data_IF_494248463765
#
_entry.id   IF_494248463765
#
_cell.length_a   1.000
_cell.length_b   1.000
_cell.length_c   1.000
_cell.angle_alpha   90.00
_cell.angle_beta   90.00
_cell.angle_gamma   90.00
#
_symmetry.space_group_name_H-M   'P 1'
#
loop_
_entity.id
_entity.type
_entity.pdbx_description
1 polymer ?
#
# COMPACT_ATOMS: atom_id res chain seq x y z
N UNK A 1 -42.71 -29.32 -6.19
CA UNK A 1 -42.66 -27.40 -5.04
C UNK A 1 -41.43 -27.39 -4.95
N UNK A 2 -40.83 -25.72 -5.78
CA UNK A 2 -39.04 -26.25 -5.33
C UNK A 2 -39.37 -24.29 -4.94
N UNK A 3 -38.75 -24.43 -3.49
CA UNK A 3 -38.35 -23.27 -3.00
C UNK A 3 -37.65 -22.21 -3.68
N UNK A 4 -38.04 -21.32 -4.17
CA UNK A 4 -37.30 -20.13 -4.50
C UNK A 4 -36.82 -19.36 -3.12
N UNK A 5 -35.50 -19.17 -2.83
CA UNK A 5 -34.83 -18.32 -1.80
C UNK A 5 -34.16 -17.46 -2.51
N UNK A 6 -34.75 -16.33 -2.27
CA UNK A 6 -34.15 -14.88 -2.86
C UNK A 6 -33.17 -14.47 -2.05
N UNK A 7 -31.92 -13.91 -2.62
CA UNK A 7 -30.82 -13.37 -2.18
C UNK A 7 -31.42 -12.10 -1.47
N UNK A 8 -31.83 -12.00 -0.05
CA UNK A 8 -32.09 -10.39 0.08
C UNK A 8 -31.82 -10.28 1.37
N UNK A 9 -30.39 -9.69 1.83
CA UNK A 9 -29.79 -9.17 3.22
C UNK A 9 -28.23 -8.16 3.01
N UNK A 10 -27.83 -8.10 2.18
CA UNK A 10 -26.76 -7.45 2.12
C UNK A 10 -26.47 -5.89 0.98
N UNK A 11 -27.25 -5.96 0.52
CA UNK A 11 -27.27 -4.25 -0.19
C UNK A 11 -27.27 -3.11 0.41
N UNK A 12 -27.74 -3.43 1.92
CA UNK A 12 -27.71 -2.00 2.77
C UNK A 12 -26.40 -2.22 3.43
N UNK A 13 -25.43 -2.62 3.08
CA UNK A 13 -24.05 -2.05 3.54
C UNK A 13 -22.77 -1.91 2.84
N UNK A 14 -23.10 -1.94 1.59
CA UNK A 14 -22.58 -2.10 0.52
C UNK A 14 -21.47 -0.47 0.36
N UNK A 15 -22.52 0.23 0.83
CA UNK A 15 -21.83 1.83 0.74
C UNK A 15 -20.98 2.19 1.52
N UNK A 16 -21.09 1.28 2.94
CA UNK A 16 -19.84 1.83 4.01
C UNK A 16 -18.49 0.93 3.84
N UNK A 17 -18.25 0.69 2.88
CA UNK A 17 -17.01 0.10 2.43
C UNK A 17 -16.58 0.95 1.19
N UNK A 18 -15.98 2.06 1.47
CA UNK A 18 -14.98 2.55 -0.25
C UNK A 18 -13.67 1.84 -0.45
N UNK A 19 -14.62 1.45 -1.59
CA UNK A 19 -13.53 0.71 -2.82
C UNK A 19 -13.10 1.24 -3.93
N UNK A 20 -11.93 1.92 -4.16
CA UNK A 20 -11.50 2.35 -5.31
C UNK A 20 -10.75 0.94 -6.06
N UNK A 21 -11.94 0.98 -7.05
CA UNK A 21 -11.65 0.10 -8.56
C UNK A 21 -10.80 0.70 -9.96
N UNK A 22 -10.98 2.03 -9.93
CA UNK A 22 -10.70 2.62 -11.00
C UNK A 22 -9.04 3.39 -11.18
N UNK A 23 -8.02 2.71 -11.65
CA UNK A 23 -6.85 3.07 -12.06
C UNK A 23 -7.10 4.50 -12.08
N UNK A 24 -7.94 5.63 -12.61
CA UNK A 24 -7.45 6.94 -12.37
C UNK A 24 -7.89 7.55 -10.83
N UNK A 25 -8.59 6.90 -10.38
CA UNK A 25 -8.85 7.25 -8.58
C UNK A 25 -8.03 7.38 -7.59
N UNK A 26 -6.94 5.98 -8.29
CA UNK A 26 -5.74 5.33 -7.05
C UNK A 26 -4.75 6.79 -6.97
N UNK A 27 -5.00 7.52 -8.16
CA UNK A 27 -3.68 8.90 -8.36
C UNK A 27 -3.84 9.85 -7.48
N UNK A 28 -5.13 10.46 -7.19
CA UNK A 28 -5.57 11.33 -6.47
C UNK A 28 -5.42 10.86 -5.86
N UNK A 29 -5.85 9.78 -5.01
CA UNK A 29 -5.71 9.15 -3.54
C UNK A 29 -4.44 9.30 -2.87
N UNK A 30 -3.28 9.21 -3.54
CA UNK A 30 -1.77 8.68 -3.69
C UNK A 30 -1.49 10.55 -3.47
N UNK A 31 -1.82 11.29 -4.17
CA UNK A 31 -1.83 12.66 -4.14
C UNK A 31 -1.92 13.50 -2.82
N UNK A 32 -3.60 12.98 -2.75
CA UNK A 32 -4.01 13.98 -1.67
C UNK A 32 -3.57 13.42 -0.35
N UNK A 33 -3.25 12.04 0.14
CA UNK A 33 -2.79 11.28 1.36
C UNK A 33 -1.01 11.61 1.42
N UNK A 34 -0.37 11.94 -0.03
CA UNK A 34 1.07 13.03 0.59
C UNK A 34 0.70 14.19 0.97
N UNK A 35 -0.18 14.90 0.65
CA UNK A 35 -0.15 16.36 0.84
C UNK A 35 -1.10 16.62 2.27
N UNK A 36 -1.77 15.56 2.68
CA UNK A 36 -2.72 15.61 3.54
C UNK A 36 -1.44 15.29 4.90
N UNK A 37 -0.48 14.16 4.56
CA UNK A 37 0.68 13.64 5.36
C UNK A 37 2.02 14.87 5.31
N UNK A 38 1.97 15.54 4.77
CA UNK A 38 3.11 17.09 4.67
C UNK A 38 2.46 18.21 5.03
N UNK A 39 0.94 18.35 5.24
CA UNK A 39 0.43 19.15 5.76
C UNK A 39 0.50 18.94 7.33
N UNK A 40 -0.19 17.70 7.41
CA UNK A 40 0.06 17.33 9.31
C UNK A 40 1.27 16.66 10.18
N UNK A 41 1.93 16.62 9.34
CA UNK A 41 3.30 16.40 9.85
C UNK A 41 4.22 18.54 9.92
N UNK A 42 4.28 18.98 9.31
CA UNK A 42 4.28 20.11 9.33
C UNK A 42 3.39 21.05 10.39
N UNK A 43 1.89 20.84 10.67
CA UNK A 43 1.27 20.97 11.75
C UNK A 43 1.63 20.75 13.10
N UNK A 44 1.46 19.46 13.18
CA UNK A 44 2.22 18.81 14.78
C UNK A 44 3.37 19.07 15.26
N UNK A 45 4.43 19.89 14.23
CA UNK A 45 5.63 19.73 14.70
C UNK A 45 6.14 20.99 14.51
N UNK A 46 6.65 21.71 16.15
CA UNK A 46 7.73 22.36 16.54
C UNK A 46 8.48 23.51 15.17
N UNK A 47 8.29 24.43 14.85
CA UNK A 47 8.98 25.34 14.32
C UNK A 47 10.67 24.86 14.99
N UNK A 48 11.45 24.59 13.73
CA UNK A 48 12.80 23.85 14.14
C UNK A 48 13.10 22.63 14.48
N UNK A 49 12.11 22.08 14.76
CA UNK A 49 12.29 20.13 14.83
C UNK A 49 12.41 19.26 13.71
N UNK A 50 12.96 19.36 12.94
CA UNK A 50 13.24 18.36 11.77
C UNK A 50 13.23 17.01 11.65
N UNK A 51 13.29 16.08 12.56
CA UNK A 51 13.87 15.02 13.18
C UNK A 51 12.22 14.75 13.33
N UNK A 52 11.51 15.28 13.60
CA UNK A 52 10.13 15.16 14.63
C UNK A 52 9.25 15.17 13.20
N UNK A 53 9.31 16.29 12.28
CA UNK A 53 8.36 16.48 11.25
C UNK A 53 8.73 15.05 10.17
N UNK A 54 10.12 14.11 10.11
CA UNK A 54 10.85 13.45 9.12
C UNK A 54 10.05 11.80 9.61
N UNK A 55 10.11 12.16 11.49
CA UNK A 55 8.98 10.94 11.92
C UNK A 55 7.34 10.57 11.48
N UNK A 56 7.08 11.66 11.79
CA UNK A 56 5.74 12.11 11.73
C UNK A 56 5.30 11.50 10.13
N UNK A 57 5.91 12.28 9.37
CA UNK A 57 5.91 11.70 7.84
C UNK A 57 5.86 10.46 7.45
N UNK A 58 6.81 9.54 7.72
CA UNK A 58 6.74 8.18 7.33
C UNK A 58 5.86 7.89 8.06
N UNK A 59 5.38 7.61 9.58
CA UNK A 59 4.10 7.59 9.94
C UNK A 59 3.17 7.31 9.69
N UNK A 60 2.71 8.69 8.84
CA UNK A 60 1.41 9.51 7.73
C UNK A 60 1.90 8.28 6.56
N UNK A 61 2.84 8.35 5.86
CA UNK A 61 2.49 7.71 4.87
C UNK A 61 2.67 5.96 5.03
N UNK A 62 3.51 5.11 6.01
CA UNK A 62 2.90 3.87 6.02
C UNK A 62 1.44 3.91 6.87
N UNK A 63 0.92 4.40 7.12
CA UNK A 63 -0.42 3.93 7.49
C UNK A 63 -1.47 4.72 6.44
N UNK A 64 -0.88 5.52 5.26
CA UNK A 64 -1.73 5.87 4.70
C UNK A 64 -1.44 4.53 3.42
N UNK A 65 -0.35 3.89 3.77
CA UNK A 65 -0.31 3.05 2.43
C UNK A 65 -0.90 1.54 3.26
N UNK A 66 -1.08 1.64 4.59
CA UNK A 66 -1.88 0.13 4.95
C UNK A 66 -3.59 0.71 4.65
N UNK A 67 -3.70 1.62 4.91
CA UNK A 67 -5.28 2.14 4.33
C UNK A 67 -5.27 2.01 3.19
N UNK A 68 -4.69 2.61 1.67
CA UNK A 68 -4.63 2.38 0.63
C UNK A 68 -4.66 0.63 0.27
N UNK A 69 -4.02 0.05 0.52
CA UNK A 69 -3.77 -1.04 0.58
C UNK A 69 -5.00 -2.53 0.86
N UNK A 70 -5.95 -1.77 2.02
CA UNK A 70 -7.23 -2.33 2.13
C UNK A 70 -8.58 -1.54 1.35
N UNK A 71 -8.05 -0.33 0.96
CA UNK A 71 -9.08 0.08 0.05
C UNK A 71 -9.11 -0.24 -1.29
N UNK A 72 -8.16 0.05 -1.68
CA UNK A 72 -7.98 -0.39 -3.63
C UNK A 72 -8.06 -2.35 -3.76
N UNK A 73 -8.74 -2.20 -5.00
CA UNK A 73 -9.59 -3.80 -5.25
C UNK A 73 -9.06 -3.29 -6.89
N UNK A 74 -8.71 -5.05 -7.34
CA UNK A 74 -8.56 -5.14 -8.74
C UNK A 74 -10.16 -5.41 -9.31
N UNK A 75 -10.41 -5.01 -10.43
CA UNK A 75 -11.79 -5.13 -10.70
C UNK A 75 -12.46 -6.56 -10.82
N UNK A 76 -11.40 -7.85 -10.71
CA UNK A 76 -11.97 -8.91 -10.78
C UNK A 76 -11.94 -9.58 -9.49
N UNK A 77 -11.66 -8.63 -8.32
CA UNK A 77 -11.48 -9.37 -6.83
C UNK A 77 -12.54 -9.27 -5.85
N UNK A 78 -13.02 -10.07 -5.78
CA UNK A 78 -14.11 -10.30 -4.78
C UNK A 78 -14.58 -9.48 -3.73
N UNK A 79 -15.55 -9.13 -3.11
CA UNK A 79 -15.37 -7.84 -2.22
C UNK A 79 -15.72 -8.71 -1.02
N UNK A 80 -16.39 -9.79 -0.67
CA UNK A 80 -16.91 -10.36 0.26
C UNK A 80 -16.22 -10.40 1.19
N UNK A 81 -14.87 -11.18 0.83
CA UNK A 81 -14.18 -11.96 1.69
C UNK A 81 -13.29 -10.56 2.00
N UNK A 82 -12.58 -10.41 3.69
CA UNK A 82 -11.49 -9.52 3.86
C UNK A 82 -10.28 -9.74 3.35
N UNK A 83 -9.43 -8.43 2.67
CA UNK A 83 -8.13 -9.05 1.79
C UNK A 83 -7.32 -9.91 3.02
N UNK A 84 -6.55 -11.06 2.78
CA UNK A 84 -5.51 -11.48 3.71
C UNK A 84 -4.56 -10.67 4.18
N UNK A 85 -4.01 -10.24 4.93
CA UNK A 85 -3.12 -9.20 5.90
C UNK A 85 -1.57 -8.99 5.41
N UNK A 86 -0.99 -10.01 4.29
CA UNK A 86 -0.50 -9.91 3.78
C UNK A 86 -0.31 -9.15 2.01
N UNK A 87 -1.64 -9.27 1.41
CA UNK A 87 -1.75 -8.83 0.41
C UNK A 87 -1.66 -7.11 0.30
N UNK A 88 -0.83 -6.78 -0.05
CA UNK A 88 -0.61 -5.23 -0.44
C UNK A 88 -1.05 -5.10 -1.94
N UNK A 89 -1.13 -5.94 -2.88
CA UNK A 89 -1.26 -5.33 -4.11
C UNK A 89 -2.11 -6.57 -4.79
N UNK A 90 -3.20 -6.07 -5.55
CA UNK A 90 -3.95 -7.39 -6.52
C UNK A 90 -2.97 -8.09 -7.40
N UNK A 91 -2.07 -7.14 -8.06
CA UNK A 91 -1.56 -7.27 -9.49
C UNK A 91 0.28 -7.64 -8.73
N UNK A 92 0.78 -9.19 -9.11
CA UNK A 92 1.61 -9.17 -8.74
C UNK A 92 2.87 -7.98 -9.54
N UNK A 93 2.93 -7.63 -11.29
CA UNK A 93 4.01 -6.68 -11.68
C UNK A 93 4.02 -5.69 -10.95
N UNK A 94 2.59 -5.15 -10.62
CA UNK A 94 2.81 -3.59 -9.83
C UNK A 94 3.46 -3.89 -8.31
N UNK A 95 3.02 -5.09 -7.65
CA UNK A 95 3.61 -5.33 -6.60
C UNK A 95 5.62 -5.41 -6.63
N UNK A 96 6.06 -5.87 -7.36
CA UNK A 96 7.43 -6.04 -8.36
C UNK A 96 7.79 -4.68 -8.46
N UNK A 97 6.89 -3.54 -9.04
CA UNK A 97 7.72 -2.30 -9.45
C UNK A 97 7.80 -1.85 -8.48
N UNK A 98 6.03 -1.22 -7.14
CA UNK A 98 6.56 -0.27 -6.25
C UNK A 98 7.38 -1.09 -4.98
N UNK A 99 7.74 -2.16 -5.36
CA UNK A 99 8.54 -2.51 -4.00
C UNK A 99 9.29 -2.73 -4.35
N UNK A 100 10.27 -3.29 -5.42
CA UNK A 100 11.72 -3.00 -5.75
C UNK A 100 11.95 -1.62 -5.64
N UNK A 101 11.09 -0.52 -6.07
CA UNK A 101 11.61 0.67 -6.17
C UNK A 101 11.58 1.07 -4.82
N UNK A 102 11.09 0.90 -4.05
CA UNK A 102 10.80 1.66 -2.27
C UNK A 102 12.14 0.65 -1.20
N UNK A 103 12.33 -0.37 -2.07
CA UNK A 103 13.47 -1.11 -1.15
C UNK A 103 14.77 -0.40 -1.35
N UNK A 104 14.88 -0.37 -2.63
CA UNK A 104 15.85 0.62 -3.53
C UNK A 104 15.71 1.69 -3.07
N UNK A 105 14.88 2.33 -3.12
CA UNK A 105 14.59 4.28 -2.60
C UNK A 105 15.36 3.86 -1.30
N UNK A 106 14.92 3.45 -0.40
CA UNK A 106 14.79 3.14 1.14
C UNK A 106 16.15 2.30 1.54
N UNK A 107 16.80 2.07 0.85
CA UNK A 107 18.30 1.48 1.16
C UNK A 107 19.04 2.49 0.48
N UNK A 108 18.98 3.14 -0.48
CA UNK A 108 19.91 4.07 -0.85
C UNK A 108 19.90 5.15 0.32
N UNK A 109 18.87 5.45 0.46
CA UNK A 109 18.35 6.97 1.47
C UNK A 109 19.50 6.18 2.89
N UNK A 110 19.15 5.04 3.31
CA UNK A 110 19.63 4.49 4.83
C UNK A 110 21.16 4.58 4.39
N UNK A 111 22.08 4.19 3.25
CA UNK A 111 23.48 3.93 3.14
C UNK A 111 24.03 5.38 2.91
N UNK A 112 23.39 6.41 2.50
CA UNK A 112 23.53 7.77 2.28
C UNK A 112 23.25 8.88 3.36
N UNK A 113 22.26 8.32 4.63
CA UNK A 113 22.45 8.71 5.87
C UNK A 113 23.26 8.13 6.58
N UNK A 114 23.65 6.63 6.70
CA UNK A 114 24.95 6.30 7.44
C UNK A 114 26.08 6.55 6.95
N UNK A 115 26.89 7.43 5.83
CA UNK A 115 27.62 7.52 5.16
C UNK A 115 28.03 9.06 5.58
N UNK A 116 26.83 10.07 5.41
CA UNK A 116 27.11 11.59 6.09
C UNK A 116 26.34 12.21 7.07
N UNK A 117 26.19 11.15 8.19
CA UNK A 117 25.98 11.28 9.60
C UNK A 117 24.35 11.81 9.45
N UNK A 118 23.79 11.60 8.91
CA UNK A 118 22.09 11.54 9.21
C UNK A 118 21.93 11.11 10.00
N UNK A 119 20.17 11.88 10.56
CA UNK A 119 19.98 11.60 11.58
C UNK A 119 19.38 10.53 11.96
N UNK A 120 18.79 9.57 13.45
CA UNK A 120 18.10 8.62 13.73
C UNK A 120 16.98 8.71 12.78
N UNK A 121 15.97 9.87 12.73
CA UNK A 121 15.00 9.97 11.70
C UNK A 121 14.82 9.75 10.32
N UNK A 122 16.18 10.64 9.98
CA UNK A 122 16.05 9.91 8.40
C UNK A 122 16.51 8.29 8.38
N UNK A 123 17.20 7.51 9.18
CA UNK A 123 17.76 6.01 8.90
C UNK A 123 16.10 5.32 9.32
N UNK A 124 15.77 5.76 10.46
CA UNK A 124 13.70 5.17 10.79
C UNK A 124 13.20 5.39 9.50
N UNK A 125 12.86 6.66 8.67
CA UNK A 125 11.99 6.94 7.68
C UNK A 125 12.51 5.99 6.17
N UNK A 126 13.62 6.06 6.36
CA UNK A 126 14.52 5.24 5.12
C UNK A 126 14.02 3.13 5.66
N UNK A 127 14.07 2.73 6.74
CA UNK A 127 13.44 1.69 7.24
C UNK A 127 11.90 1.67 7.01
N UNK A 128 11.40 2.55 7.42
CA UNK A 128 9.67 2.39 6.87
C UNK A 128 9.53 2.09 5.27
N UNK A 129 10.30 3.18 4.58
CA UNK A 129 10.13 3.11 2.95
C UNK A 129 10.35 1.29 2.98
N UNK A 130 11.60 1.31 2.75
CA UNK A 130 12.38 -0.23 2.99
C UNK A 130 11.10 -1.41 3.21
N UNK A 131 10.41 -1.24 4.45
CA UNK A 131 9.78 -2.49 5.22
C UNK A 131 8.14 -2.68 4.53
N UNK A 132 8.03 -1.02 3.92
CA UNK A 132 6.49 -1.05 2.76
C UNK A 132 6.57 -1.84 1.92
N UNK A 133 8.16 -1.21 1.20
CA UNK A 133 8.60 -2.08 0.06
C UNK A 133 8.58 -3.92 -0.15
N UNK A 134 9.27 -4.40 0.65
CA UNK A 134 9.42 -5.25 1.31
C UNK A 134 7.51 -6.01 1.45
N UNK A 135 6.42 -5.67 1.98
CA UNK A 135 5.43 -6.03 2.24
C UNK A 135 4.47 -5.87 0.49
N UNK A 136 5.31 -5.08 -0.43
CA UNK A 136 4.85 -5.44 -1.30
C UNK A 136 5.12 -6.51 -2.29
N UNK A 137 6.78 -6.67 -2.05
CA UNK A 137 7.23 -7.77 -2.61
C UNK A 137 6.89 -9.22 -2.32
N UNK A 138 6.97 -9.14 -1.26
CA UNK A 138 6.53 -10.35 -0.64
C UNK A 138 4.54 -10.50 -0.56
N UNK A 139 3.84 -9.62 -1.24
CA UNK A 139 2.38 -9.67 -1.65
C UNK A 139 2.59 -10.47 -2.93
N UNK A 140 3.44 -9.49 -3.49
CA UNK A 140 3.67 -10.09 -5.00
C UNK A 140 4.33 -11.38 -5.61
N UNK A 141 5.28 -11.78 -4.59
CA UNK A 141 6.23 -13.16 -4.56
C UNK A 141 5.13 -14.64 -4.42
N UNK A 142 3.58 -14.06 -3.34
CA UNK A 142 2.81 -14.94 -2.96
C UNK A 142 1.81 -15.19 -4.08
N UNK A 143 1.72 -14.21 -4.74
CA UNK A 143 0.42 -14.23 -5.42
C UNK A 143 1.22 -14.50 -6.93
N UNK A 144 2.76 -14.10 -7.02
CA UNK A 144 3.02 -15.22 -8.31
C UNK A 144 3.16 -16.45 -7.97
N UNK A 145 3.94 -17.08 -6.98
CA UNK A 145 3.57 -18.55 -6.68
C UNK A 145 2.17 -19.20 -6.29
N UNK A 146 1.27 -18.68 -6.54
CA UNK A 146 0.00 -19.18 -6.61
C UNK A 146 -0.74 -19.35 -8.29
N UNK A 147 0.11 -18.32 -9.12
CA UNK A 147 -0.39 -18.78 -10.69
C UNK A 147 -0.22 -20.26 -11.09
N UNK A 148 -1.54 -20.95 -11.70
CA UNK A 148 -0.89 -22.05 -12.09
C UNK A 148 0.32 -21.98 -13.65
N UNK A 149 1.19 -23.03 -13.99
CA UNK A 149 2.14 -22.60 -15.21
C UNK A 149 1.43 -22.25 -16.27
N UNK A 150 1.57 -21.13 -17.22
CA UNK A 150 0.65 -20.84 -18.50
C UNK A 150 0.92 -22.17 -19.12
N UNK A 151 0.18 -23.16 -19.58
CA UNK A 151 -0.89 -24.11 -20.87
C UNK A 151 0.17 -22.92 -21.87
N UNK A 152 0.99 -23.91 -22.35
CA UNK A 152 1.41 -23.44 -23.87
C UNK A 152 0.14 -24.13 -24.73
N UNK A 153 -0.60 -23.93 -25.36
CA UNK A 153 -1.20 -24.50 -26.29
C UNK A 153 -0.45 -25.00 -27.59
N UNK A 154 0.25 -25.63 -27.79
CA UNK A 154 0.84 -26.32 -29.23
C UNK A 154 -0.47 -26.87 -30.01
N UNK A 155 -0.13 -25.72 -30.83
CA UNK A 155 -1.11 -25.78 -32.22
C UNK A 155 -0.35 -26.86 -32.76
#
# INVERSE_FOLDING_TARGET
>A
MTAFTTPQGDAGRAWLRPRIRSTPAKGPYLLLGTLCGVVLANAAAAPGAPDRRTVLLAMVVAAWVVVGARVFRDGHEPVAPPRAWWRFTGKPTAGFVIGGMLVVAGGVAATSASLTGGSQAALFASGVAAAIGAAYLHSSLRLHAGRPPRRVRLV
#
